data_IF_300901505954
#
_entry.id   IF_300901505954
#
_cell.length_a   1.000
_cell.length_b   1.000
_cell.length_c   1.000
_cell.angle_alpha   90.00
_cell.angle_beta   90.00
_cell.angle_gamma   90.00
#
_symmetry.space_group_name_H-M   'P 1'
#
loop_
_entity.id
_entity.type
_entity.pdbx_description
1 polymer ?
#
# COMPACT_ATOMS: atom_id res chain seq x y z
N UNK A 1 9.19 -14.95 12.88
CA UNK A 1 9.20 -13.84 12.62
C UNK A 1 7.59 -13.20 12.30
N UNK A 2 6.98 -12.16 11.99
CA UNK A 2 5.35 -11.96 11.15
C UNK A 2 6.43 -11.13 10.06
N UNK A 3 6.04 -11.59 8.83
CA UNK A 3 6.36 -11.19 7.11
C UNK A 3 4.93 -10.41 7.17
N UNK A 4 4.23 -10.61 6.73
CA UNK A 4 2.82 -10.06 6.73
C UNK A 4 2.14 -9.29 8.05
N UNK A 5 2.75 -8.28 7.82
CA UNK A 5 2.06 -7.16 9.10
C UNK A 5 1.60 -5.88 8.63
N UNK A 6 0.36 -5.38 8.94
CA UNK A 6 -0.17 -4.10 8.38
C UNK A 6 -0.38 -2.74 9.55
N UNK A 7 0.33 -1.86 9.26
CA UNK A 7 0.03 -0.85 9.86
C UNK A 7 -1.28 0.04 9.48
N UNK A 8 -1.55 0.62 10.67
CA UNK A 8 -2.34 2.05 10.20
C UNK A 8 -2.05 3.02 9.02
N UNK A 9 -0.99 2.80 7.91
CA UNK A 9 -0.83 3.32 6.78
C UNK A 9 -1.52 2.24 5.73
N UNK A 10 -1.86 1.32 5.77
CA UNK A 10 -2.75 0.64 5.27
C UNK A 10 -4.40 0.97 5.74
N UNK A 11 -4.46 2.29 5.27
CA UNK A 11 -5.93 2.87 5.24
C UNK A 11 -7.07 1.53 5.58
N UNK A 12 -8.14 2.03 6.71
CA UNK A 12 -9.30 1.59 6.84
C UNK A 12 -9.23 0.18 7.06
N UNK A 13 -7.64 -0.38 7.80
CA UNK A 13 -7.53 -1.97 7.60
C UNK A 13 -6.17 -2.47 8.95
N UNK A 14 -5.40 -1.55 8.69
CA UNK A 14 -4.37 -1.82 10.07
C UNK A 14 -5.09 -1.01 11.29
N UNK A 15 -4.34 -1.28 12.34
CA UNK A 15 -4.74 -0.97 13.37
C UNK A 15 -3.50 0.22 14.20
N UNK A 16 -2.74 -0.31 14.40
CA UNK A 16 -1.67 0.24 14.86
C UNK A 16 -0.58 0.88 14.10
N UNK A 17 0.12 1.86 15.07
CA UNK A 17 1.13 2.45 14.29
C UNK A 17 2.29 1.91 14.03
N UNK A 18 3.06 2.27 13.27
CA UNK A 18 4.59 1.04 12.89
C UNK A 18 5.66 1.28 14.21
N UNK A 19 5.40 2.10 14.66
CA UNK A 19 6.86 2.37 15.93
C UNK A 19 5.65 0.99 17.28
N UNK A 20 4.45 1.17 17.56
CA UNK A 20 4.07 0.47 18.12
C UNK A 20 4.12 -0.97 18.02
N UNK A 21 3.96 -1.58 17.00
CA UNK A 21 3.89 -2.78 15.94
C UNK A 21 5.80 -3.16 16.33
N UNK A 22 6.47 -2.46 16.21
CA UNK A 22 8.24 -3.00 16.53
C UNK A 22 8.04 -2.48 17.68
N UNK A 23 7.70 -2.05 18.56
CA UNK A 23 7.66 -2.41 19.95
C UNK A 23 7.21 -3.81 20.72
N UNK A 24 6.06 -3.84 20.02
CA UNK A 24 5.17 -4.65 20.69
C UNK A 24 5.63 -6.58 20.33
N UNK A 25 6.60 -6.61 19.35
CA UNK A 25 7.27 -7.31 18.52
C UNK A 25 8.81 -7.38 19.16
N UNK A 26 9.27 -6.90 19.67
CA UNK A 26 11.02 -6.68 20.77
C UNK A 26 10.37 -7.15 22.28
N UNK A 27 9.14 -6.54 22.62
CA UNK A 27 8.57 -7.37 23.91
C UNK A 27 8.33 -8.68 23.44
N UNK A 28 7.90 -9.47 22.69
CA UNK A 28 7.42 -10.76 22.43
C UNK A 28 8.79 -11.59 21.95
N UNK A 29 10.00 -10.76 22.24
CA UNK A 29 10.77 -11.59 22.01
C UNK A 29 11.45 -11.56 20.54
N UNK A 30 10.50 -11.08 19.47
CA UNK A 30 10.89 -11.61 18.00
C UNK A 30 12.34 -11.19 17.67
N UNK A 31 13.01 -11.30 16.52
CA UNK A 31 14.63 -10.61 16.30
C UNK A 31 14.58 -10.06 14.14
N UNK A 32 12.92 -10.06 14.04
CA UNK A 32 12.66 -9.60 13.00
C UNK A 32 11.21 -9.37 12.64
N UNK A 33 11.11 -8.58 12.05
CA UNK A 33 9.48 -7.98 11.72
C UNK A 33 9.49 -7.64 10.25
N UNK A 34 8.26 -7.84 9.33
CA UNK A 34 8.08 -7.70 8.10
C UNK A 34 6.64 -6.63 8.12
N UNK A 35 7.16 -5.27 7.89
CA UNK A 35 5.72 -4.66 7.27
C UNK A 35 5.55 -4.26 5.84
N UNK A 36 4.19 -4.74 5.78
CA UNK A 36 3.76 -4.79 4.41
C UNK A 36 2.62 -3.94 3.94
N UNK A 37 2.60 -2.75 4.48
CA UNK A 37 1.55 -1.89 3.61
C UNK A 37 0.93 -1.84 2.45
N UNK A 38 -0.65 -1.88 2.73
CA UNK A 38 -1.37 -1.71 1.68
C UNK A 38 -1.45 -0.87 0.19
N UNK A 39 -0.85 -1.26 -0.70
CA UNK A 39 -0.68 -0.38 -2.12
C UNK A 39 0.16 1.26 -1.58
N UNK A 40 0.58 0.73 -0.70
CA UNK A 40 1.37 2.01 -0.24
C UNK A 40 2.74 1.72 0.47
N UNK A 41 3.86 2.39 0.54
CA UNK A 41 4.87 2.44 1.37
C UNK A 41 5.23 3.50 2.76
N UNK A 42 4.48 4.12 2.88
CA UNK A 42 4.67 5.31 3.83
C UNK A 42 4.89 5.37 4.87
N UNK A 43 4.67 4.24 5.74
CA UNK A 43 4.73 3.57 7.11
C UNK A 43 6.69 3.03 7.10
N UNK A 44 7.20 3.20 6.09
CA UNK A 44 8.61 1.73 5.75
C UNK A 44 9.38 2.86 6.50
N UNK A 45 9.91 4.04 6.43
CA UNK A 45 11.04 4.60 6.88
C UNK A 45 10.57 5.07 8.33
N UNK A 46 9.56 5.26 9.26
CA UNK A 46 8.87 4.97 10.77
C UNK A 46 9.59 3.99 10.96
N UNK A 47 8.63 3.09 10.31
CA UNK A 47 9.15 1.06 11.16
C UNK A 47 10.42 0.81 10.82
N UNK A 48 11.49 1.06 9.83
CA UNK A 48 12.74 0.89 9.91
C UNK A 48 13.56 2.20 11.11
N UNK A 49 13.55 2.87 11.58
CA UNK A 49 13.97 4.02 12.70
C UNK A 49 13.37 3.09 13.96
N UNK A 50 12.45 2.85 13.72
CA UNK A 50 11.25 2.21 14.97
C UNK A 50 12.67 0.79 15.58
N UNK A 51 12.04 0.10 14.27
CA UNK A 51 12.54 -1.56 14.31
C UNK A 51 14.42 -2.02 14.74
N UNK A 52 15.19 -0.90 14.17
CA UNK A 52 16.24 -0.52 14.38
C UNK A 52 16.47 -0.20 15.92
N UNK A 53 16.13 0.61 16.12
CA UNK A 53 16.13 0.93 17.52
C UNK A 53 15.86 0.17 18.93
N UNK A 54 14.62 -0.79 18.50
CA UNK A 54 14.51 -2.14 19.36
C UNK A 54 15.34 -2.80 19.37
N UNK A 55 15.97 -2.89 18.18
CA UNK A 55 17.34 -4.28 18.02
C UNK A 55 16.72 -5.21 17.26
N UNK A 56 15.27 -4.60 15.94
CA UNK A 56 14.51 -6.03 15.48
C UNK A 56 15.52 -5.61 13.66
N UNK A 57 15.56 -6.56 13.10
CA UNK A 57 16.02 -6.86 11.84
C UNK A 57 14.63 -6.20 10.88
N UNK A 58 14.36 -5.58 10.74
CA UNK A 58 13.31 -4.49 9.80
C UNK A 58 13.32 -5.47 7.85
N UNK A 59 12.38 -5.77 8.05
CA UNK A 59 11.73 -6.27 6.06
C UNK A 59 10.85 -5.54 6.23
N UNK A 60 11.13 -4.71 5.01
CA UNK A 60 10.65 -3.47 4.13
C UNK A 60 9.70 -4.22 3.21
N UNK A 61 8.37 -3.87 3.16
CA UNK A 61 7.52 -4.73 1.68
C UNK A 61 6.23 -3.84 1.96
N UNK A 62 5.68 -4.54 0.75
CA UNK A 62 4.43 -3.86 -0.18
C UNK A 62 3.42 -4.46 -0.25
N UNK A 63 1.87 -4.76 0.19
CA UNK A 63 1.10 -5.55 0.19
C UNK A 63 0.09 -4.38 -1.14
N UNK A 64 0.40 -5.33 -2.12
CA UNK A 64 -0.89 -4.87 -3.81
C UNK A 64 -1.99 -5.55 -3.86
N UNK A 65 -3.48 -4.83 -3.92
CA UNK A 65 -3.95 -5.46 -4.36
C UNK A 65 -4.51 -5.37 -5.88
N UNK A 66 -5.11 -6.61 -6.51
CA UNK A 66 -5.63 -6.36 -7.44
C UNK A 66 -6.53 -5.32 -8.01
N UNK A 67 -6.29 -4.06 -8.80
CA UNK A 67 -7.48 -3.10 -9.44
C UNK A 67 -7.87 -3.31 -9.72
N UNK A 68 -8.74 -4.62 -10.48
CA UNK A 68 -9.97 -4.95 -10.61
C UNK A 68 -10.89 -5.30 -9.23
N UNK A 69 -10.38 -5.77 -8.31
CA UNK A 69 -10.78 -5.60 -7.17
C UNK A 69 -11.37 -4.57 -6.22
N UNK A 70 -10.94 -3.22 -7.14
CA UNK A 70 -11.23 -2.32 -6.44
C UNK A 70 -12.64 -1.22 -7.23
N UNK A 71 -13.30 -2.25 -8.44
CA UNK A 71 -14.16 -2.04 -8.84
C UNK A 71 -15.76 -1.76 -8.25
N UNK A 72 -15.75 -2.05 -6.48
CA UNK A 72 -16.66 -1.08 -5.58
C UNK A 72 -15.78 -0.82 -4.83
N UNK A 73 -15.26 0.25 -4.80
CA UNK A 73 -14.18 1.03 -3.89
C UNK A 73 -14.10 2.49 -4.62
N UNK A 74 -15.05 2.69 -5.43
CA UNK A 74 -15.38 3.93 -6.48
C UNK A 74 -16.35 4.91 -5.51
N UNK A 75 -15.53 5.89 -4.41
CA UNK A 75 -15.63 6.69 -4.15
C UNK A 75 -15.42 7.81 -4.92
N UNK A 76 -16.36 8.49 -5.36
CA UNK A 76 -15.73 9.59 -6.71
C UNK A 76 -15.28 10.43 -6.30
N UNK A 77 -13.73 10.08 -7.32
CA UNK A 77 -13.25 11.50 -6.94
C UNK A 77 -13.35 11.95 -8.64
N UNK A 78 -14.43 12.84 -8.41
CA UNK A 78 -14.64 14.09 -9.12
C UNK A 78 -13.10 15.33 -8.52
N UNK A 79 -12.66 15.49 -9.77
CA UNK A 79 -11.25 16.78 -10.02
C UNK A 79 -11.63 17.55 -11.40
N UNK A 80 -12.77 18.17 -10.94
CA UNK A 80 -12.97 19.45 -12.29
C UNK A 80 -13.50 20.85 -11.34
N UNK A 81 -12.40 21.48 -11.18
CA UNK A 81 -12.37 22.80 -10.02
C UNK A 81 -13.53 24.21 -10.60
N UNK A 82 -14.27 24.53 -9.70
CA UNK A 82 -13.87 26.39 -10.02
C UNK A 82 -14.45 26.82 -8.36
N UNK A 83 -13.89 27.69 -8.10
CA UNK A 83 -14.55 28.64 -7.22
C UNK A 83 -14.76 28.66 -5.73
N UNK A 84 -13.82 29.19 -4.91
CA UNK A 84 -14.60 29.81 -3.57
C UNK A 84 -15.71 30.83 -3.65
N UNK A 85 -16.40 29.78 -3.06
CA UNK A 85 -17.34 31.17 -2.29
C UNK A 85 -18.36 30.47 -1.15
N UNK A 86 -18.24 31.48 -0.16
CA UNK A 86 -18.99 31.46 1.06
C UNK A 86 -20.32 31.75 0.46
N UNK A 87 -21.51 30.45 1.35
CA UNK A 87 -22.71 30.61 1.81
C UNK A 87 -23.34 29.49 2.63
N UNK A 88 -23.65 29.63 3.89
CA UNK A 88 -24.03 28.76 4.69
C UNK A 88 -25.58 28.58 4.36
N UNK A 89 -26.44 27.47 4.43
CA UNK A 89 -27.89 27.66 4.62
C UNK A 89 -27.95 27.54 6.12
N UNK A 90 -28.65 28.74 6.81
CA UNK A 90 -29.69 28.57 7.80
C UNK A 90 -30.56 28.85 7.79
N UNK A 91 -31.19 27.37 8.46
CA UNK A 91 -32.91 27.47 8.26
C UNK A 91 -33.64 28.53 8.48
N UNK A 92 -34.51 28.56 7.13
CA UNK A 92 -36.04 29.33 7.63
C UNK A 92 -37.47 28.46 6.96
N UNK A 93 -38.28 28.31 8.45
CA UNK A 93 -39.54 28.04 7.90
C UNK A 93 -40.46 28.71 7.86
N UNK A 94 -42.20 29.18 7.40
CA UNK A 94 -42.96 29.19 7.69
C UNK A 94 -43.60 28.83 6.39
N UNK A 95 -44.38 28.17 6.26
CA UNK A 95 -46.34 28.33 6.81
C UNK A 95 -47.01 29.05 5.77
N UNK A 96 -48.29 28.41 5.50
CA UNK A 96 -49.62 28.22 5.35
C UNK A 96 -50.31 27.17 4.74
N UNK A 97 -51.54 27.07 4.57
CA UNK A 97 -52.62 27.01 6.16
C UNK A 97 -53.60 26.17 5.35
N UNK A 98 -54.83 25.43 6.23
CA UNK A 98 -56.12 24.70 6.25
C UNK A 98 -56.57 24.12 4.82
N UNK A 99 -57.27 22.97 5.19
CA UNK A 99 -58.56 22.94 5.50
C UNK A 99 -58.92 21.39 5.62
N UNK A 100 -59.40 21.44 6.57
CA UNK A 100 -60.34 19.95 7.14
C UNK A 100 -61.32 19.45 6.35
N UNK A 101 -61.53 18.33 5.92
CA UNK A 101 -63.09 17.52 6.03
C UNK A 101 -62.56 16.12 5.31
N UNK A 102 -62.38 14.98 6.22
CA UNK A 102 -63.76 15.01 6.87
C UNK A 102 -65.07 13.66 6.14
N UNK A 103 -64.73 12.60 6.80
CA UNK A 103 -65.77 11.48 6.18
C UNK A 103 -64.71 10.23 5.71
N UNK A 104 -65.16 9.08 5.58
CA UNK A 104 -66.03 8.34 6.71
C UNK A 104 -66.39 7.32 6.17
N UNK A 105 -66.37 5.98 6.48
CA UNK A 105 -67.05 4.26 6.21
C UNK A 105 -66.48 3.54 4.65
N UNK A 106 -66.54 2.61 4.57
CA UNK A 106 -67.21 0.98 5.77
C UNK A 106 -66.64 -0.11 5.07
N UNK A 107 -66.55 -1.01 5.07
CA UNK A 107 -66.78 -2.11 4.39
C UNK A 107 -66.46 -2.82 2.94
N UNK A 108 -65.40 -3.63 2.92
CA UNK A 108 -66.10 -4.93 2.88
C UNK A 108 -65.40 -5.79 1.08
N UNK A 109 -64.63 -6.71 1.07
CA UNK A 109 -65.08 -7.88 1.19
C UNK A 109 -65.08 -8.60 -0.03
N UNK A 110 -64.45 -9.90 -0.01
CA UNK A 110 -64.49 -11.06 -1.33
C UNK A 110 -64.11 -11.02 -2.22
N UNK A 111 -63.28 -11.87 -2.72
CA UNK A 111 -63.22 -12.98 -3.40
C UNK A 111 -63.17 -12.47 -5.26
N UNK A 112 -61.66 -13.28 -6.09
CA UNK A 112 -61.71 -13.86 -6.76
C UNK A 112 -61.12 -13.99 -7.87
N UNK A 113 -60.09 -15.31 -7.80
CA UNK A 113 -60.29 -16.27 -8.46
C UNK A 113 -59.48 -16.20 -9.77
N UNK A 114 -58.72 -16.50 -10.39
CA UNK A 114 -58.91 -17.16 -11.57
C UNK A 114 -58.42 -15.83 -12.50
N UNK A 115 -56.60 -16.55 -13.14
CA UNK A 115 -56.01 -17.33 -14.01
C UNK A 115 -55.34 -17.08 -15.52
N UNK A 116 -54.53 -17.42 -15.72
CA UNK A 116 -54.05 -17.54 -17.18
C UNK A 116 -53.47 -16.00 -17.54
N UNK A 117 -51.41 -16.42 -17.13
CA UNK A 117 -50.64 -15.85 -18.16
C UNK A 117 -51.27 -16.46 -19.86
N UNK A 118 -50.72 -15.61 -20.65
CA UNK A 118 -49.68 -16.32 -22.03
C UNK A 118 -48.76 -15.00 -21.96
N UNK A 119 -47.84 -16.40 -22.55
CA UNK A 119 -46.41 -16.10 -22.84
C UNK A 119 -46.57 -15.29 -24.25
N UNK A 120 -44.69 -14.11 -24.40
CA UNK A 120 -44.62 -13.88 -25.75
C UNK A 120 -44.79 -12.94 -26.37
N UNK A 121 -43.19 -11.69 -26.27
CA UNK A 121 -43.44 -10.74 -27.02
C UNK A 121 -41.68 -10.87 -27.44
N UNK A 122 -40.88 -11.03 -28.16
CA UNK A 122 -39.33 -10.87 -28.80
C UNK A 122 -38.82 -9.76 -28.81
N UNK A 123 -38.43 -9.25 -28.60
CA UNK A 123 -37.28 -8.50 -28.74
C UNK A 123 -35.71 -8.66 -29.18
N UNK A 124 -35.41 -9.12 -30.47
CA UNK A 124 -34.00 -9.18 -30.94
C UNK A 124 -33.41 -8.32 -30.69
N UNK A 125 -32.34 -8.68 -29.96
CA UNK A 125 -30.98 -8.01 -29.95
C UNK A 125 -29.71 -8.85 -30.31
N UNK A 126 -29.03 -8.10 -31.55
CA UNK A 126 -27.98 -8.38 -32.34
C UNK A 126 -27.02 -8.87 -31.45
N UNK A 127 -26.47 -10.12 -31.80
CA UNK A 127 -25.18 -10.92 -31.54
C UNK A 127 -24.18 -9.61 -32.43
N UNK A 128 -22.94 -9.22 -31.45
CA UNK A 128 -22.01 -8.93 -31.61
C UNK A 128 -20.95 -9.75 -30.60
N UNK A 129 -20.20 -10.45 -31.29
CA UNK A 129 -18.89 -11.11 -31.25
C UNK A 129 -18.03 -10.84 -30.49
N UNK A 130 -18.07 -9.86 -29.20
CA UNK A 130 -16.87 -10.10 -28.51
C UNK A 130 -16.76 -11.32 -27.63
N UNK A 131 -15.63 -12.18 -27.70
CA UNK A 131 -14.81 -13.39 -27.11
C UNK A 131 -15.03 -12.67 -25.36
N UNK A 132 -15.93 -13.72 -25.16
CA UNK A 132 -15.88 -13.44 -23.54
C UNK A 132 -14.68 -14.44 -22.98
N UNK A 133 -13.48 -13.79 -22.63
CA UNK A 133 -12.44 -13.92 -21.84
C UNK A 133 -13.30 -14.05 -20.03
N UNK A 134 -13.01 -15.12 -19.84
CA UNK A 134 -13.64 -15.83 -18.38
C UNK A 134 -13.19 -14.79 -17.61
N UNK A 135 -14.32 -14.17 -16.56
CA UNK A 135 -14.01 -12.94 -15.67
C UNK A 135 -13.83 -13.72 -14.73
N UNK A 136 -12.42 -13.28 -14.12
CA UNK A 136 -11.10 -14.09 -13.48
C UNK A 136 -11.24 -13.54 -11.85
N UNK A 137 -11.53 -12.06 -11.91
CA UNK A 137 -11.27 -11.18 -10.75
C UNK A 137 -12.20 -10.69 -9.65
N UNK A 138 -13.13 -11.51 -9.45
CA UNK A 138 -14.18 -10.74 -7.78
C UNK A 138 -13.38 -11.56 -6.41
N UNK A 139 -12.64 -10.49 -6.31
CA UNK A 139 -12.15 -10.25 -4.91
C UNK A 139 -12.74 -10.46 -3.73
N UNK A 140 -11.33 -11.93 -3.36
CA UNK A 140 -11.72 -12.06 -1.71
C UNK A 140 -11.56 -11.14 -0.40
N UNK A 141 -12.63 -10.21 -0.26
CA UNK A 141 -12.48 -9.50 0.64
C UNK A 141 -11.41 -8.24 0.49
N UNK A 142 -10.78 -7.72 0.23
CA UNK A 142 -9.78 -6.62 0.02
C UNK A 142 -8.52 -7.42 0.77
N UNK A 143 -8.18 -8.89 0.55
CA UNK A 143 -6.58 -9.19 0.32
C UNK A 143 -5.99 -8.85 -0.78
N UNK A 144 -4.66 -8.60 -0.30
CA UNK A 144 -3.35 -8.62 -1.13
C UNK A 144 -3.49 -9.11 -2.33
N UNK A 145 -3.45 -8.97 -3.47
CA UNK A 145 -2.92 -10.39 -4.46
C UNK A 145 -1.76 -10.74 -4.78
N UNK A 146 -0.61 -9.65 -3.62
CA UNK A 146 1.03 -10.37 -3.81
C UNK A 146 1.42 -9.51 -2.41
N UNK A 147 2.47 -10.04 -1.77
CA UNK A 147 3.25 -9.47 -0.66
C UNK A 147 4.54 -9.22 -1.31
N UNK A 148 4.72 -8.34 -1.45
CA UNK A 148 6.84 -7.88 -2.24
C UNK A 148 7.76 -7.84 -0.99
N UNK A 149 8.67 -8.09 -0.56
CA UNK A 149 9.83 -7.84 0.29
C UNK A 149 11.19 -7.52 -0.14
N UNK A 150 11.40 -6.13 0.20
CA UNK A 150 12.54 -5.94 -0.92
C UNK A 150 14.06 -6.33 0.11
N UNK A 151 14.59 -6.76 -1.16
CA UNK A 151 15.67 -7.84 -0.36
C UNK A 151 16.92 -7.09 -0.57
N UNK A 152 17.41 -5.54 -1.22
CA UNK A 152 18.61 -4.67 -1.02
C UNK A 152 17.92 -3.70 -1.14
N UNK A 153 18.39 -2.35 -1.56
CA UNK A 153 18.70 -1.24 -1.43
C UNK A 153 17.69 -0.94 -3.38
N UNK A 154 18.01 -2.03 -4.22
CA UNK A 154 17.23 -1.54 -5.17
C UNK A 154 15.93 -2.29 -5.40
N UNK A 155 15.65 -3.83 -4.33
CA UNK A 155 14.56 -3.76 -4.06
C UNK A 155 13.40 -2.79 -3.65
N UNK A 156 13.88 -2.32 -2.77
CA UNK A 156 13.34 -0.95 -2.09
C UNK A 156 12.53 0.33 -3.13
N UNK A 157 14.11 0.28 -4.07
CA UNK A 157 13.45 1.28 -4.94
C UNK A 157 11.80 0.78 -6.26
N UNK A 158 11.97 -0.56 -5.79
CA UNK A 158 10.93 -1.77 -6.82
C UNK A 158 9.95 -1.27 -6.56
N UNK A 159 9.70 -0.94 -5.21
CA UNK A 159 8.63 -1.31 -4.31
C UNK A 159 8.30 0.62 -4.30
N UNK A 160 9.29 1.21 -4.19
CA UNK A 160 8.72 2.98 -4.47
C UNK A 160 8.07 3.02 -5.63
N UNK A 161 8.99 2.02 -6.90
CA UNK A 161 8.55 2.23 -8.03
C UNK A 161 6.69 1.67 -8.08
N UNK A 162 6.41 0.69 -8.03
CA UNK A 162 5.02 0.03 -7.60
C UNK A 162 4.20 1.09 -6.59
N UNK A 163 4.68 1.43 -6.33
CA UNK A 163 3.60 2.50 -5.11
C UNK A 163 2.99 3.66 -5.80
N UNK A 164 4.26 3.80 -6.34
CA UNK A 164 3.94 5.35 -7.30
C UNK A 164 3.23 5.05 -8.23
N UNK A 165 3.37 3.71 -9.23
CA UNK A 165 2.88 3.66 -10.61
C UNK A 165 1.04 2.75 -10.12
N UNK A 166 0.90 2.49 -8.47
CA UNK A 166 -0.25 2.28 -7.91
C UNK A 166 -1.22 3.49 -7.76
N UNK A 167 -0.69 4.33 -7.34
CA UNK A 167 -1.18 5.89 -7.28
C UNK A 167 -1.60 6.96 -8.49
N UNK A 168 -1.23 6.17 -9.78
CA UNK A 168 -1.30 6.59 -11.08
C UNK A 168 0.52 7.60 -11.69
N UNK A 169 0.93 7.41 -10.40
CA UNK A 169 1.95 8.46 -10.95
C UNK A 169 3.37 7.26 -11.62
N UNK A 170 3.14 7.46 -12.97
CA UNK A 170 4.10 6.68 -14.18
C UNK A 170 5.46 7.71 -14.64
N UNK A 171 6.71 7.24 -14.58
CA UNK A 171 7.49 7.84 -15.66
C UNK A 171 7.14 8.17 -17.09
N UNK A 172 6.48 7.40 -17.75
CA UNK A 172 5.63 7.21 -19.06
C UNK A 172 4.27 7.97 -18.78
N UNK A 173 3.79 9.48 -18.95
CA UNK A 173 2.66 10.04 -19.04
C UNK A 173 1.62 9.23 -19.71
N UNK A 174 1.50 8.34 -20.42
CA UNK A 174 0.71 7.25 -21.20
C UNK A 174 0.25 6.14 -20.51
N UNK A 175 0.72 6.03 -19.57
CA UNK A 175 0.34 5.09 -18.81
C UNK A 175 -0.35 5.18 -17.60
N UNK A 176 -1.66 4.93 -17.73
CA UNK A 176 -2.93 5.91 -16.97
C UNK A 176 -3.39 4.76 -15.65
N UNK A 177 -3.18 3.13 -15.65
CA UNK A 177 -3.26 2.68 -15.09
C UNK A 177 -2.20 1.42 -14.36
N UNK A 178 -2.16 0.90 -13.25
CA UNK A 178 -1.00 -0.07 -13.51
C UNK A 178 -2.13 -1.37 -13.40
N UNK A 179 -1.16 -1.68 -14.90
CA UNK A 179 -1.11 -3.59 -15.44
C UNK A 179 -0.14 -4.00 -14.43
N UNK A 180 -0.85 -4.76 -13.19
CA UNK A 180 -0.17 -5.53 -11.69
C UNK A 180 0.71 -6.44 -12.84
N UNK A 181 0.25 -6.96 -13.37
CA UNK A 181 0.88 -7.89 -14.60
C UNK A 181 2.38 -7.87 -15.34
N UNK A 182 2.07 -6.85 -15.14
CA UNK A 182 3.37 -5.82 -16.15
C UNK A 182 4.48 -5.50 -15.47
N UNK A 183 3.99 -4.78 -14.21
CA UNK A 183 4.65 -4.24 -13.31
C UNK A 183 5.51 -5.42 -12.68
N UNK A 184 4.55 -6.20 -11.97
CA UNK A 184 5.62 -7.38 -11.21
C UNK A 184 6.51 -7.94 -12.11
N UNK A 185 5.82 -7.76 -13.48
CA UNK A 185 7.17 -8.55 -14.14
C UNK A 185 8.60 -7.89 -14.27
N UNK A 186 8.27 -6.20 -14.41
CA UNK A 186 9.51 -5.64 -14.29
C UNK A 186 10.05 -5.31 -13.61
N UNK A 187 9.46 -5.26 -12.57
CA UNK A 187 9.88 -4.47 -11.18
C UNK A 187 10.66 -5.49 -9.99
N UNK A 188 9.77 -6.72 -9.94
CA UNK A 188 10.20 -7.79 -9.08
C UNK A 188 11.12 -8.52 -8.72
N UNK A 189 12.42 -8.98 -9.75
CA UNK A 189 13.75 -9.05 -9.50
C UNK A 189 14.54 -8.73 -8.49
N UNK A 190 14.55 -7.92 -7.97
CA UNK A 190 15.01 -7.63 -6.32
C UNK A 190 14.02 -7.86 -4.90
N UNK A 191 12.82 -8.13 -5.74
CA UNK A 191 12.26 -8.64 -3.85
C UNK A 191 11.66 -10.28 -4.07
N UNK A 192 11.17 -10.66 -2.78
CA UNK A 192 10.75 -11.64 -2.71
C UNK A 192 9.17 -11.44 -2.86
N UNK A 193 8.54 -12.22 -3.87
CA UNK A 193 7.15 -12.46 -4.23
C UNK A 193 6.58 -13.98 -3.14
N UNK A 194 5.86 -13.05 -2.80
CA UNK A 194 4.53 -14.04 -1.42
C UNK A 194 3.22 -13.62 -2.29
N UNK A 195 2.95 -15.12 -3.10
CA UNK A 195 1.62 -14.86 -3.27
C UNK A 195 0.79 -16.48 -2.91
N UNK A 196 -0.61 -15.94 -2.99
CA UNK A 196 -1.59 -17.64 -3.18
C UNK A 196 -2.43 -16.91 -4.94
N UNK A 197 -2.12 -15.88 -5.46
CA UNK A 197 -3.07 -15.70 -6.74
C UNK A 197 -2.23 -16.34 -7.24
N UNK A 198 -3.03 -17.17 -8.75
CA UNK A 198 -2.89 -18.03 -9.54
C UNK A 198 -2.12 -17.57 -10.81
N UNK A 199 -2.62 -15.52 -10.80
CA UNK A 199 -2.23 -15.70 -12.13
C UNK A 199 -0.83 -14.89 -12.05
N UNK A 200 -0.36 -14.14 -10.61
CA UNK A 200 0.84 -13.90 -10.11
C UNK A 200 1.57 -14.81 -10.57
N UNK A 201 1.74 -16.18 -9.61
CA UNK A 201 1.87 -17.42 -9.74
C UNK A 201 2.50 -17.70 -11.14
N UNK A 202 1.32 -17.68 -12.33
CA UNK A 202 1.59 -18.24 -13.80
C UNK A 202 2.67 -17.09 -14.12
N UNK A 203 2.83 -15.65 -13.87
CA UNK A 203 3.53 -14.81 -14.19
C UNK A 203 4.95 -14.44 -14.02
N UNK A 204 5.05 -15.23 -12.67
CA UNK A 204 6.62 -14.69 -12.02
C UNK A 204 6.84 -16.42 -11.96
N UNK A 205 6.19 -17.10 -11.22
CA UNK A 205 7.03 -18.75 -11.20
C UNK A 205 8.08 -19.42 -12.00
N UNK A 206 7.47 -19.23 -13.53
CA UNK A 206 8.23 -19.67 -14.40
C UNK A 206 9.93 -18.57 -14.46
N UNK A 207 9.47 -17.50 -14.50
CA UNK A 207 10.65 -16.61 -14.54
C UNK A 207 11.74 -16.27 -13.04
N UNK A 208 10.97 -15.84 -12.46
CA UNK A 208 11.94 -16.01 -11.15
C UNK A 208 12.32 -17.17 -10.46
N UNK A 209 11.37 -18.38 -10.09
CA UNK A 209 11.99 -19.88 -9.64
C UNK A 209 11.30 -19.56 -8.83
N UNK A 210 11.65 -20.71 -7.61
CA UNK A 210 11.87 -20.88 -6.29
C UNK A 210 12.16 -20.23 -5.19
N UNK A 211 13.49 -19.60 -5.84
CA UNK A 211 14.21 -19.39 -4.69
C UNK A 211 13.81 -17.41 -4.15
N UNK A 212 13.24 -17.03 -5.83
CA UNK A 212 12.10 -16.05 -5.02
C UNK A 212 10.80 -15.66 -5.23
N UNK A 213 10.14 -16.97 -5.42
CA UNK A 213 8.60 -16.77 -5.22
C UNK A 213 8.08 -18.11 -4.22
N UNK A 214 7.35 -17.49 -3.14
CA UNK A 214 7.10 -18.38 -2.28
C UNK A 214 5.53 -18.20 -2.52
N UNK A 215 4.50 -19.65 -2.22
CA UNK A 215 3.21 -19.50 -2.19
C UNK A 215 2.83 -19.15 -0.65
N UNK A 216 1.72 -17.96 -0.56
CA UNK A 216 1.63 -17.77 0.90
C UNK A 216 0.69 -18.97 1.82
N UNK A 217 1.42 -18.85 2.75
CA UNK A 217 0.81 -20.23 4.02
C UNK A 217 -0.31 -19.17 5.34
N UNK A 218 -1.09 -19.52 5.51
CA UNK A 218 -2.20 -19.24 6.44
C UNK A 218 -2.05 -20.26 7.17
N UNK A 219 -2.11 -19.71 8.64
CA UNK A 219 -2.54 -20.53 9.60
C UNK A 219 -3.63 -21.64 9.57
N UNK A 220 -4.60 -21.48 9.12
CA UNK A 220 -6.24 -22.19 8.91
C UNK A 220 -6.98 -22.21 9.93
N UNK A 221 -6.82 -21.38 11.05
CA UNK A 221 -7.20 -21.35 12.43
C UNK A 221 -8.84 -20.58 12.31
N UNK A 222 -9.15 -19.79 11.25
CA UNK A 222 -10.41 -18.91 10.77
C UNK A 222 -10.95 -19.47 10.01
N UNK A 223 -11.79 -19.08 9.91
CA UNK A 223 -13.37 -19.43 8.26
C UNK A 223 -12.83 -18.39 7.82
N UNK A 224 -12.72 -18.48 5.90
CA UNK A 224 -12.63 -20.14 5.42
C UNK A 224 -11.19 -20.31 5.40
N UNK A 225 -10.09 -19.97 6.35
CA UNK A 225 -9.12 -20.19 6.24
C UNK A 225 -8.31 -21.99 6.22
N UNK A 226 -9.01 -22.64 6.79
CA UNK A 226 -8.67 -24.31 6.04
C UNK A 226 -8.69 -24.42 4.49
N UNK A 227 -9.45 -24.35 3.89
CA UNK A 227 -9.96 -24.41 2.77
C UNK A 227 -8.76 -23.34 1.86
N UNK A 228 -8.58 -22.44 2.39
CA UNK A 228 -7.62 -21.19 2.22
C UNK A 228 -6.49 -22.28 2.09
N UNK A 229 -6.07 -22.27 3.25
CA UNK A 229 -4.19 -23.40 3.54
C UNK A 229 -4.27 -24.37 2.45
N UNK A 230 -5.46 -25.07 2.13
CA UNK A 230 -5.79 -26.59 1.28
C UNK A 230 -5.06 -26.26 0.00
N UNK A 231 -5.80 -25.15 -0.60
CA UNK A 231 -5.65 -24.05 -2.03
C UNK A 231 -3.88 -24.15 -2.10
N UNK A 232 -3.63 -23.08 -0.82
CA UNK A 232 -1.97 -22.84 -0.72
C UNK A 232 -1.26 -24.20 -1.21
N UNK A 233 -1.39 -24.75 -0.18
CA UNK A 233 -0.90 -26.51 -0.37
C UNK A 233 -0.72 -26.77 -1.71
N UNK A 234 -2.13 -27.09 -2.52
CA UNK A 234 -2.17 -27.31 -3.63
C UNK A 234 -1.43 -26.72 -4.79
N UNK A 235 -1.21 -25.06 -4.65
CA UNK A 235 -0.44 -24.38 -5.29
C UNK A 235 0.80 -24.24 -4.95
N UNK A 236 1.38 -24.28 -3.97
CA UNK A 236 2.66 -24.79 -3.82
C UNK A 236 3.32 -26.17 -4.03
N UNK A 237 2.67 -27.16 -4.77
CA UNK A 237 2.72 -28.66 -4.75
C UNK A 237 3.11 -28.17 -6.29
N UNK A 238 1.86 -27.43 -7.41
CA UNK A 238 1.65 -27.19 -8.24
C UNK A 238 3.14 -26.68 -9.11
N UNK A 239 3.09 -25.52 -8.49
CA UNK A 239 4.58 -24.84 -8.93
C UNK A 239 5.47 -25.17 -8.69
N UNK A 240 5.55 -25.83 -7.79
CA UNK A 240 7.01 -26.66 -6.99
C UNK A 240 7.87 -25.53 -6.12
N UNK A 241 7.06 -24.64 -5.31
CA UNK A 241 7.36 -23.31 -4.84
C UNK A 241 7.32 -23.95 -3.26
N UNK A 242 7.85 -22.98 -2.19
CA UNK A 242 8.17 -23.69 -0.84
C UNK A 242 6.96 -22.46 -0.60
N UNK A 243 6.68 -22.88 0.82
CA UNK A 243 5.86 -21.99 1.57
C UNK A 243 6.23 -21.34 2.75
N UNK A 244 5.65 -20.13 2.79
CA UNK A 244 6.32 -19.28 3.13
C UNK A 244 4.50 -18.31 4.63
N UNK A 245 5.09 -18.87 5.80
CA UNK A 245 4.09 -18.13 6.75
C UNK A 245 3.46 -16.55 7.01
N UNK A 246 2.33 -16.50 6.76
CA UNK A 246 2.05 -14.92 6.85
C UNK A 246 0.47 -15.44 7.76
N UNK A 247 0.60 -14.68 8.30
CA UNK A 247 -0.64 -14.01 9.13
C UNK A 247 -0.97 -12.98 9.20
N UNK A 248 -1.30 -12.90 8.27
CA UNK A 248 -2.25 -11.46 7.94
C UNK A 248 -2.09 -10.80 9.19
N UNK A 249 -1.22 -9.53 9.88
CA UNK A 249 -1.68 -9.45 11.16
C UNK A 249 -1.99 -7.97 11.04
N UNK A 250 -3.13 -7.43 11.72
CA UNK A 250 -3.90 -6.51 11.66
C UNK A 250 -3.75 -5.18 12.81
N UNK A 251 -3.40 -5.87 13.68
CA UNK A 251 -3.46 -5.34 15.37
C UNK A 251 -2.64 -5.89 16.08
N UNK A 252 -1.86 -5.09 16.82
CA UNK A 252 -1.25 -6.05 18.28
C UNK A 252 -1.79 -6.99 19.13
N UNK A 253 -3.25 -6.48 19.56
CA UNK A 253 -3.89 -7.36 20.61
C UNK A 253 -5.24 -8.16 20.20
N UNK A 254 -5.47 -9.00 20.25
CA UNK A 254 -7.06 -9.78 19.95
C UNK A 254 -8.18 -8.86 20.36
N UNK A 255 -8.05 -7.90 21.32
CA UNK A 255 -9.11 -6.71 21.91
C UNK A 255 -9.08 -5.76 20.60
N UNK A 256 -8.38 -5.29 20.01
CA UNK A 256 -7.89 -4.43 19.01
C UNK A 256 -9.17 -4.86 17.55
N UNK A 257 -9.96 -6.39 17.40
CA UNK A 257 -10.56 -6.59 16.55
C UNK A 257 -11.43 -5.03 16.26
N UNK A 258 -13.02 -4.85 17.22
CA UNK A 258 -13.90 -4.22 16.98
C UNK A 258 -13.05 -2.44 16.53
N UNK A 259 -11.64 -2.60 16.45
CA UNK A 259 -11.23 -1.15 16.54
C UNK A 259 -11.24 -0.89 14.51
N UNK A 260 -10.64 -2.60 13.81
CA UNK A 260 -10.21 -2.94 13.05
C UNK A 260 -11.59 -2.81 12.14
N UNK A 261 -12.73 -3.58 12.87
CA UNK A 261 -14.26 -3.70 12.25
C UNK A 261 -14.91 -2.47 11.77
N UNK A 262 -14.83 -1.31 12.96
CA UNK A 262 -14.62 -0.13 12.45
C UNK A 262 -14.13 0.69 11.66
N UNK A 263 -12.96 0.40 11.94
CA UNK A 263 -12.21 1.20 10.45
C UNK A 263 -12.65 0.29 9.10
N UNK A 264 -12.73 -1.06 8.79
CA UNK A 264 -13.45 -1.33 7.81
C UNK A 264 -14.72 -0.66 7.04
N UNK A 265 -15.62 -0.39 8.14
CA UNK A 265 -17.14 -0.16 8.24
C UNK A 265 -16.80 1.50 7.33
N UNK A 266 -15.85 2.47 8.24
CA UNK A 266 -15.23 3.54 7.52
C UNK A 266 -14.97 3.61 6.35
N UNK A 267 -13.79 2.58 5.76
CA UNK A 267 -13.71 2.46 4.79
C UNK A 267 -14.62 2.09 3.38
N UNK A 268 -15.41 1.67 3.67
CA UNK A 268 -16.32 0.85 2.85
C UNK A 268 -17.68 1.77 3.30
N UNK A 269 -17.72 2.98 3.20
CA UNK A 269 -18.69 3.64 3.79
C UNK A 269 -20.35 3.38 4.27
N UNK A 270 -20.15 2.02 5.28
CA UNK A 270 -21.08 1.23 5.48
C UNK A 270 -21.76 0.98 7.39
N UNK A 271 -22.32 0.36 7.25
CA UNK A 271 -22.40 -0.06 9.05
C UNK A 271 -21.73 -1.03 9.23
N UNK A 272 -21.28 -1.55 10.23
CA UNK A 272 -20.42 -2.46 10.90
C UNK A 272 -20.57 -4.12 10.61
N UNK A 273 -21.95 -3.89 10.36
CA UNK A 273 -22.92 -4.95 10.17
C UNK A 273 -23.05 -5.90 8.61
N UNK A 274 -22.47 -4.45 7.99
CA UNK A 274 -22.72 -4.89 6.49
C UNK A 274 -21.15 -5.47 6.07
N UNK A 275 -19.94 -4.72 6.81
CA UNK A 275 -18.54 -5.41 6.08
C UNK A 275 -18.23 -6.46 5.80
N UNK A 276 -17.79 -6.77 4.87
CA UNK A 276 -17.26 -8.28 4.38
C UNK A 276 -15.65 -8.76 4.60
N UNK A 277 -15.73 -9.77 5.11
CA UNK A 277 -13.89 -10.03 5.02
C UNK A 277 -13.17 -9.38 6.26
N UNK A 278 -14.06 -8.72 7.08
CA UNK A 278 -13.12 -8.60 8.83
C UNK A 278 -12.35 -9.87 9.24
N UNK A 279 -11.56 -9.14 9.57
CA UNK A 279 -10.47 -10.17 9.82
C UNK A 279 -10.99 -10.08 11.79
N UNK A 280 -10.96 -11.75 11.81
CA UNK A 280 -11.20 -12.43 13.28
C UNK A 280 -10.08 -11.53 13.99
N UNK A 281 -10.14 -12.06 15.54
CA UNK A 281 -9.28 -11.56 16.73
C UNK A 281 -7.93 -12.70 16.31
N UNK A 282 -7.96 -13.34 15.70
CA UNK A 282 -6.88 -14.17 15.23
C UNK A 282 -5.67 -13.81 14.17
N UNK A 283 -6.11 -12.22 13.70
CA UNK A 283 -5.10 -11.76 13.02
C UNK A 283 -4.37 -10.69 13.84
N UNK A 284 -3.73 -11.16 15.40
CA UNK A 284 -3.24 -10.14 15.89
C UNK A 284 -1.15 -10.52 15.86
N UNK A 285 -1.18 -9.72 16.17
CA UNK A 285 0.33 -10.13 16.69
C UNK A 285 0.84 -11.43 17.39
N UNK A 286 0.63 -12.58 16.99
CA UNK A 286 0.51 -13.78 18.26
C UNK A 286 2.06 -13.78 18.74
N UNK A 287 2.91 -14.48 19.44
CA UNK A 287 3.69 -14.44 19.94
C UNK A 287 4.53 -15.62 19.41
N UNK A 288 6.01 -16.10 19.07
CA UNK A 288 7.02 -17.39 18.76
C UNK A 288 6.09 -18.60 19.34
N UNK A 289 6.15 -18.65 20.25
CA UNK A 289 4.93 -20.19 21.14
C UNK A 289 4.18 -20.13 20.43
N UNK A 290 2.91 -18.91 20.40
CA UNK A 290 1.96 -19.31 19.39
C UNK A 290 1.97 -19.92 17.86
N UNK A 291 3.07 -18.40 17.47
CA UNK A 291 3.32 -19.15 16.31
C UNK A 291 3.37 -20.60 15.73
N UNK A 292 4.68 -21.23 16.35
CA UNK A 292 4.95 -22.61 16.25
C UNK A 292 3.26 -23.21 16.40
N UNK A 293 2.91 -23.14 17.16
CA UNK A 293 1.53 -24.12 17.32
C UNK A 293 0.75 -23.77 15.92
N UNK A 294 0.44 -21.89 15.65
CA UNK A 294 -0.16 -21.85 14.49
C UNK A 294 0.25 -22.70 13.20
N UNK A 295 1.65 -23.21 13.42
CA UNK A 295 2.25 -23.60 11.98
C UNK A 295 2.82 -25.09 12.51
N UNK A 296 2.15 -26.01 13.28
CA UNK A 296 2.60 -26.81 13.83
C UNK A 296 2.54 -27.98 12.64
N UNK A 297 1.73 -27.98 11.68
CA UNK A 297 1.42 -28.91 10.73
C UNK A 297 2.76 -28.60 9.57
N UNK A 298 2.67 -27.17 10.01
CA UNK A 298 3.90 -26.58 8.79
C UNK A 298 4.66 -25.59 9.14
N UNK A 299 6.11 -26.09 9.84
CA UNK A 299 6.85 -25.49 10.64
C UNK A 299 8.39 -25.07 9.41
N UNK A 300 8.29 -25.25 8.35
CA UNK A 300 8.83 -25.27 7.61
C UNK A 300 8.28 -23.94 6.75
N UNK A 301 7.32 -23.34 6.81
CA UNK A 301 6.93 -22.53 6.29
C UNK A 301 7.33 -20.77 7.30
N UNK A 302 7.73 -21.79 8.58
CA UNK A 302 8.02 -20.34 9.62
C UNK A 302 9.43 -20.63 9.70
N UNK A 303 10.19 -21.68 9.15
CA UNK A 303 11.84 -21.56 8.80
C UNK A 303 12.16 -20.65 7.36
N UNK A 304 11.03 -20.70 6.57
CA UNK A 304 11.43 -19.99 5.12
C UNK A 304 10.93 -18.50 5.36
N UNK A 305 9.89 -18.41 6.61
CA UNK A 305 9.71 -16.62 7.00
C UNK A 305 10.89 -16.32 7.45
N UNK A 306 11.61 -17.08 8.43
CA UNK A 306 12.79 -16.31 8.96
C UNK A 306 14.15 -16.30 7.87
N UNK A 307 14.39 -17.09 6.79
CA UNK A 307 15.43 -17.31 6.22
C UNK A 307 14.89 -15.65 5.07
N UNK A 308 13.77 -15.23 4.65
CA UNK A 308 13.49 -14.38 3.88
C UNK A 308 13.78 -12.89 4.56
N UNK A 309 13.62 -13.24 6.00
CA UNK A 309 14.21 -12.23 7.00
C UNK A 309 15.70 -11.44 6.91
N UNK A 310 16.43 -13.00 6.83
CA UNK A 310 17.93 -13.05 6.67
C UNK A 310 18.21 -12.70 5.62
N UNK A 311 17.62 -12.42 4.31
CA UNK A 311 18.22 -12.38 3.18
C UNK A 311 17.25 -11.03 2.44
N UNK A 312 16.81 -10.24 3.49
CA UNK A 312 16.44 -8.56 3.22
C UNK A 312 17.23 -7.74 4.12
N UNK A 313 18.21 -6.87 3.38
CA UNK A 313 18.82 -5.87 4.35
C UNK A 313 18.92 -4.41 3.09
N UNK A 314 17.64 -3.70 3.60
CA UNK A 314 17.95 -2.48 3.24
C UNK A 314 18.56 -1.45 4.54
N UNK A 315 19.18 -0.38 3.39
CA UNK A 315 19.53 0.70 4.66
C UNK A 315 19.25 2.11 4.09
N UNK A 316 18.89 2.82 5.19
CA UNK A 316 18.58 4.33 4.38
C UNK A 316 19.85 5.43 4.45
N UNK A 317 21.01 4.75 4.25
CA UNK A 317 22.39 5.63 4.62
C UNK A 317 21.79 6.45 5.18
N UNK A 318 21.33 7.11 6.59
CA UNK A 318 21.14 8.03 7.64
C UNK A 318 21.96 9.08 7.72
N UNK A 319 21.95 10.56 7.02
CA UNK A 319 23.03 11.82 7.39
C UNK A 319 23.61 11.58 5.62
N UNK A 320 23.74 11.15 4.86
CA UNK A 320 24.04 11.67 3.54
C UNK A 320 23.25 12.30 2.75
N UNK A 321 23.88 13.57 2.68
CA UNK A 321 22.78 14.64 1.54
C UNK A 321 22.99 14.46 0.40
N UNK A 322 21.92 13.63 -0.64
CA UNK A 322 22.24 14.08 -1.93
C UNK A 322 21.49 15.14 -2.48
N UNK A 323 22.52 16.05 -2.68
CA UNK A 323 22.15 17.11 -3.43
C UNK A 323 21.86 17.28 -5.09
N UNK A 324 21.05 17.69 -5.36
CA UNK A 324 21.25 17.60 -7.49
C UNK A 324 22.19 18.25 -7.84
N UNK A 325 22.26 17.54 -9.00
CA UNK A 325 23.50 17.89 -9.40
C UNK A 325 23.17 19.64 -10.42
N UNK A 326 24.30 20.26 -10.15
CA UNK A 326 24.44 21.63 -10.69
C UNK A 326 24.42 21.64 -12.60
N UNK A 327 23.29 22.04 -13.01
CA UNK A 327 22.96 22.45 -14.31
C UNK A 327 23.07 24.01 -14.58
N UNK A 328 24.23 24.05 -15.70
CA UNK A 328 24.23 25.26 -16.23
C UNK A 328 23.39 25.67 -17.26
N UNK A 329 23.11 27.29 -17.06
CA UNK A 329 22.02 27.63 -18.16
C UNK A 329 22.55 26.53 -20.06
N UNK A 330 24.14 26.68 -19.81
CA UNK A 330 23.65 26.16 -21.70
C UNK A 330 23.63 24.37 -21.28
N UNK A 331 22.96 24.00 -20.10
CA UNK A 331 22.75 22.47 -20.39
C UNK A 331 23.80 21.47 -19.55
N UNK A 332 24.73 22.33 -19.52
CA UNK A 332 25.88 21.37 -18.81
C UNK A 332 26.04 20.52 -17.22
N UNK A 333 25.89 19.81 -17.41
CA UNK A 333 26.33 18.99 -15.97
C UNK A 333 27.50 19.46 -15.14
N UNK A 334 27.62 20.04 -14.12
CA UNK A 334 28.57 20.15 -13.57
C UNK A 334 29.51 19.65 -12.56
N UNK A 335 30.35 18.63 -12.14
CA UNK A 335 31.20 18.01 -11.49
C UNK A 335 31.48 18.64 -10.03
N UNK A 336 31.64 17.93 -8.64
CA UNK A 336 31.38 19.64 -7.24
C UNK A 336 32.39 20.13 -7.65
N UNK A 337 33.54 20.15 -8.26
CA UNK A 337 34.72 20.45 -7.80
C UNK A 337 34.66 21.82 -9.38
N UNK A 338 33.78 21.41 -10.58
CA UNK A 338 33.15 22.43 -11.17
C UNK A 338 32.35 23.70 -10.73
N UNK A 339 31.08 23.20 -10.22
CA UNK A 339 30.52 23.47 -9.24
C UNK A 339 30.46 24.45 -8.22
N UNK A 340 31.88 23.76 -7.62
CA UNK A 340 32.44 25.30 -5.96
C UNK A 340 32.97 26.23 -6.86
N UNK A 341 34.19 25.78 -8.36
CA UNK A 341 34.64 27.22 -8.66
C UNK A 341 33.31 28.07 -9.60
N UNK A 342 32.59 27.61 -10.38
CA UNK A 342 31.30 28.18 -10.61
C UNK A 342 30.60 29.08 -9.53
N UNK A 343 30.47 28.68 -8.32
CA UNK A 343 30.03 29.06 -7.25
C UNK A 343 30.78 29.99 -6.53
N UNK A 344 32.81 30.30 -6.99
CA UNK A 344 33.25 31.19 -6.86
C UNK A 344 33.06 32.27 -7.68
N UNK A 345 33.01 32.07 -8.78
CA UNK A 345 32.97 32.73 -10.25
C UNK A 345 32.34 33.75 -9.56
N UNK A 346 31.00 32.99 -9.60
CA UNK A 346 29.57 33.95 -9.26
C UNK A 346 29.29 35.03 -8.46
N UNK A 347 29.93 34.05 -7.27
CA UNK A 347 30.55 35.11 -5.95
C UNK A 347 30.72 35.96 -5.88
N UNK A 348 31.71 36.18 -6.17
CA UNK A 348 33.19 37.32 -6.49
C UNK A 348 32.36 38.03 -7.72
N UNK A 349 32.24 37.86 -8.86
CA UNK A 349 31.62 38.49 -9.66
C UNK A 349 30.05 39.43 -9.15
N UNK A 350 29.32 38.55 -7.99
CA UNK A 350 28.08 39.42 -7.94
C UNK A 350 28.39 40.27 -6.99
N UNK A 351 30.05 40.27 -5.88
CA UNK A 351 29.65 41.31 -5.27
C UNK A 351 30.67 42.28 -5.75
N UNK A 352 31.57 42.06 -6.36
CA UNK A 352 31.97 43.32 -7.35
C UNK A 352 30.74 44.50 -7.55
N UNK A 353 30.03 43.72 -8.17
CA UNK A 353 29.08 44.55 -8.61
C UNK A 353 28.20 45.02 -7.73
N UNK A 354 27.88 44.42 -6.88
CA UNK A 354 27.22 44.94 -5.72
C UNK A 354 27.94 45.86 -4.70
N UNK A 355 28.68 45.79 -4.44
CA UNK A 355 29.46 46.33 -3.26
C UNK A 355 30.38 47.56 -4.18
N UNK A 356 31.05 47.39 -5.26
CA UNK A 356 31.51 48.79 -6.52
C UNK A 356 32.66 48.84 -5.46
N UNK A 357 32.53 50.93 -5.59
CA UNK A 357 33.82 51.09 -4.30
C UNK A 357 33.43 50.74 -3.07
N UNK A 358 32.47 50.06 -2.45
CA UNK A 358 32.48 49.72 -0.64
C UNK A 358 33.38 48.22 -0.78
N UNK A 359 33.61 47.43 -1.40
CA UNK A 359 34.29 46.58 -1.84
C UNK A 359 35.90 46.82 -0.84
N UNK A 360 36.13 45.91 0.07
CA UNK A 360 37.58 46.25 0.73
C UNK A 360 37.47 45.16 1.19
N UNK A 361 38.89 44.68 2.17
CA UNK A 361 39.57 43.55 2.41
C UNK A 361 38.52 42.65 3.51
N UNK A 362 37.12 44.11 4.19
CA UNK A 362 36.81 42.63 5.31
C UNK A 362 35.86 41.57 4.42
N UNK A 363 34.66 42.77 3.42
CA UNK A 363 34.32 41.41 2.59
C UNK A 363 34.99 40.29 1.80
N UNK A 364 35.84 40.52 1.07
CA UNK A 364 36.70 39.55 0.83
C UNK A 364 37.30 38.67 1.48
N UNK A 365 37.78 38.63 2.89
CA UNK A 365 38.01 37.97 3.79
C UNK A 365 36.63 37.04 4.16
N UNK A 366 35.65 38.03 4.56
CA UNK A 366 34.22 37.31 4.54
C UNK A 366 33.55 36.51 3.83
N UNK A 367 33.98 36.59 2.42
CA UNK A 367 33.39 35.96 1.56
C UNK A 367 34.05 34.49 1.73
N UNK A 368 35.55 34.78 1.58
CA UNK A 368 36.13 33.45 1.52
C UNK A 368 36.07 32.51 2.63
N UNK A 369 35.68 32.86 3.80
CA UNK A 369 35.61 32.62 4.94
C UNK A 369 34.39 31.26 4.56
N UNK A 370 33.25 32.08 4.12
CA UNK A 370 31.82 31.49 3.96
C UNK A 370 32.10 30.41 2.77
N UNK A 371 32.85 30.68 1.88
CA UNK A 371 32.80 29.80 0.56
C UNK A 371 33.93 28.55 1.55
N UNK A 372 34.79 28.57 2.15
CA UNK A 372 35.78 27.69 2.76
C UNK A 372 34.16 26.88 3.38
N UNK A 373 33.53 27.76 4.23
CA UNK A 373 32.56 26.67 5.03
C UNK A 373 31.68 25.80 4.52
N UNK A 374 31.19 26.30 3.50
CA UNK A 374 30.68 25.78 2.20
C UNK A 374 31.24 24.76 1.53
N UNK A 375 32.66 24.56 1.53
CA UNK A 375 33.24 23.57 1.02
C UNK A 375 33.29 22.44 1.87
N UNK A 376 33.62 22.89 3.29
CA UNK A 376 34.39 22.02 4.04
C UNK A 376 32.80 21.47 4.59
N UNK A 377 31.77 21.78 4.74
CA UNK A 377 30.51 21.00 4.45
C UNK A 377 29.67 20.43 3.35
N UNK A 378 30.83 20.05 2.20
CA UNK A 378 29.99 19.43 1.12
C UNK A 378 28.54 20.24 0.30
N UNK A 379 28.90 20.99 0.44
CA UNK A 379 26.99 22.20 0.17
C UNK A 379 27.38 22.77 -1.26
N UNK A 380 28.08 21.73 -2.21
CA UNK A 380 28.96 22.78 -3.50
C UNK A 380 28.22 21.83 -4.58
#
# INVERSE_FOLDING_TARGET
MHLDVRSWFSFHDGVNAPRQLACAAAELGFKALGLCDTDGIYGLLEFYRSAVREGLRPVLGLALTDPKGDAGRGGTAAHGGTGYDNAAPRSAGRSAVSHVAGNGASHGGGSSRGSKLPAGGNSAARASGATHSPDIYKGDGGRSAVTLLARDNLGYRSLCALASWRQGVHPDPQVNRLDLRRALLELTERCFVVSDHRAVLDALAPRLGPRHVFVRCDPGHHDPGLERQRRQLRLAQQYRLHLAACTDVRFIRPQDQPVHHLLRAIGENTGVQWVRGVRTSKHYLAGPFELNNLYEKHPGALAVAAELAERCEVDFAEGQWGFPDYETPQGRVLSKGQAARALHELCLGYTARRLGRRWDKTYEQRLEHELDAIYRLNYT
#
